data_IF_354132053026
#
_entry.id   IF_354132053026
#
_cell.length_a   1.000
_cell.length_b   1.000
_cell.length_c   1.000
_cell.angle_alpha   90.00
_cell.angle_beta   90.00
_cell.angle_gamma   90.00
#
_symmetry.space_group_name_H-M   'P 1'
#
loop_
_entity.id
_entity.type
_entity.pdbx_description
1 polymer ?
#
# COMPACT_ATOMS: atom_id res chain seq x y z
N UNK A 1 39.45 -8.53 22.89
CA UNK A 1 38.07 -9.30 21.85
C UNK A 1 36.85 -9.20 22.85
N UNK A 2 36.20 -8.18 22.73
CA UNK A 2 34.58 -9.18 23.67
C UNK A 2 33.40 -8.96 22.55
N UNK A 3 33.02 -9.67 21.79
CA UNK A 3 31.59 -9.67 20.79
C UNK A 3 31.03 -8.58 21.06
N UNK A 4 30.62 -7.40 21.07
CA UNK A 4 29.16 -7.17 21.26
C UNK A 4 27.72 -7.84 20.80
N UNK A 5 27.18 -8.04 21.71
CA UNK A 5 25.70 -8.95 21.20
C UNK A 5 25.36 -8.01 20.47
N UNK A 6 24.96 -8.86 19.09
CA UNK A 6 23.90 -8.18 18.21
C UNK A 6 22.41 -7.96 18.80
N UNK A 7 22.33 -6.66 19.13
CA UNK A 7 21.30 -6.26 19.65
C UNK A 7 20.09 -6.08 17.94
N UNK A 8 19.42 -7.79 18.20
CA UNK A 8 18.05 -8.07 18.20
C UNK A 8 17.40 -6.48 18.44
N UNK A 9 16.81 -5.33 18.15
CA UNK A 9 16.16 -4.29 18.37
C UNK A 9 14.94 -5.00 17.44
N UNK A 10 14.50 -6.44 18.15
CA UNK A 10 12.81 -6.21 17.89
C UNK A 10 11.88 -5.16 18.32
N UNK A 11 11.46 -4.29 17.33
CA UNK A 11 10.65 -3.34 17.07
C UNK A 11 9.49 -3.32 17.30
N UNK A 12 9.03 -4.07 18.88
CA UNK A 12 7.80 -4.90 18.90
C UNK A 12 7.02 -3.46 20.32
N UNK A 13 6.56 -2.52 19.45
CA UNK A 13 5.14 -1.72 19.77
C UNK A 13 5.38 -0.70 18.64
N UNK A 14 3.83 -0.29 18.85
CA UNK A 14 3.02 -0.03 17.46
C UNK A 14 3.68 -0.40 16.24
N UNK A 15 2.97 -2.10 15.41
CA UNK A 15 2.60 -1.72 14.17
C UNK A 15 1.90 -0.02 13.74
N UNK A 16 2.53 0.70 13.61
CA UNK A 16 2.23 2.20 13.37
C UNK A 16 1.81 1.79 11.60
N UNK A 17 0.40 1.59 11.40
CA UNK A 17 -0.31 1.98 9.92
C UNK A 17 0.49 3.25 9.95
N UNK A 18 1.68 3.23 9.03
CA UNK A 18 2.29 4.68 8.57
C UNK A 18 0.94 5.40 7.95
N UNK A 19 0.71 6.53 8.29
CA UNK A 19 -0.31 7.50 8.22
C UNK A 19 -0.39 7.39 6.95
N UNK A 20 -1.52 7.29 6.33
CA UNK A 20 -1.42 6.61 4.69
C UNK A 20 -1.89 8.02 4.21
N UNK A 21 -0.87 8.80 3.27
CA UNK A 21 -1.46 10.15 3.03
C UNK A 21 -3.40 10.59 2.28
N UNK A 22 -3.57 11.34 2.96
CA UNK A 22 -5.05 11.39 2.39
C UNK A 22 -4.92 12.00 1.13
N UNK A 23 -4.33 12.95 0.41
CA UNK A 23 -3.72 13.16 -0.83
C UNK A 23 -2.32 13.32 -1.93
N UNK A 24 -2.64 13.26 -3.00
CA UNK A 24 -1.25 13.12 -3.60
C UNK A 24 -1.05 12.06 -4.35
N UNK A 25 0.00 11.78 -4.60
CA UNK A 25 0.40 10.22 -5.57
C UNK A 25 0.99 8.90 -4.26
N UNK A 26 0.51 8.22 -4.40
CA UNK A 26 1.39 6.90 -4.04
C UNK A 26 1.61 5.90 -5.10
N UNK A 27 2.95 5.31 -4.91
CA UNK A 27 3.34 3.50 -5.70
C UNK A 27 3.05 2.28 -5.17
N UNK A 28 2.01 1.52 -5.84
CA UNK A 28 1.90 -0.02 -5.53
C UNK A 28 2.53 -0.17 -4.25
N UNK A 29 3.66 -0.08 -3.80
CA UNK A 29 4.61 -0.82 -2.37
C UNK A 29 3.82 -0.16 -1.51
N UNK A 30 3.22 1.17 -1.54
CA UNK A 30 2.56 2.09 -0.20
C UNK A 30 1.23 1.53 0.04
N UNK A 31 0.39 0.85 -1.11
CA UNK A 31 -0.77 0.41 -1.25
C UNK A 31 -0.89 -0.90 -0.67
N UNK A 32 -0.36 -1.88 -1.36
CA UNK A 32 -0.47 -3.36 -0.83
C UNK A 32 0.63 -3.52 0.17
N UNK A 33 0.67 -4.93 0.78
CA UNK A 33 1.00 -5.79 2.03
C UNK A 33 2.75 -5.57 1.99
N UNK A 34 3.47 -5.59 3.16
CA UNK A 34 2.78 -6.00 4.48
C UNK A 34 2.60 -3.96 5.15
N UNK A 35 3.24 -3.08 4.18
CA UNK A 35 3.47 -1.93 5.04
C UNK A 35 1.99 -1.19 4.80
N UNK A 36 1.30 -1.62 3.21
CA UNK A 36 0.13 -0.46 3.01
C UNK A 36 -1.12 -0.92 3.53
N UNK A 37 -2.21 -0.07 3.06
CA UNK A 37 -3.70 -0.35 3.56
C UNK A 37 -4.17 -1.50 3.07
N UNK A 38 -3.92 -1.87 1.87
CA UNK A 38 -4.58 -3.18 1.27
C UNK A 38 -3.75 -5.08 1.49
N UNK A 39 -3.98 -5.15 2.25
CA UNK A 39 -3.28 -6.87 2.75
C UNK A 39 -3.46 -8.05 1.64
N UNK A 40 -3.19 -7.47 -0.08
CA UNK A 40 -2.91 -8.38 -0.90
C UNK A 40 -2.11 -8.66 -1.49
N UNK A 41 -1.47 -9.53 -2.47
CA UNK A 41 -0.36 -8.91 -3.39
C UNK A 41 -0.25 -8.51 -4.39
N UNK A 42 0.71 -8.23 -4.69
CA UNK A 42 0.88 -6.57 -6.04
C UNK A 42 -0.04 -7.51 -7.66
N UNK A 43 -0.07 -8.84 -7.60
CA UNK A 43 -0.73 -9.24 -8.33
C UNK A 43 -2.24 -9.19 -8.66
N UNK A 44 -2.64 -9.62 -6.91
CA UNK A 44 -4.07 -9.53 -6.90
C UNK A 44 -4.46 -8.00 -7.13
N UNK A 45 -3.56 -7.63 -6.82
CA UNK A 45 -3.95 -5.45 -7.09
C UNK A 45 -3.97 -5.36 -8.99
N UNK A 46 -2.81 -6.02 -9.76
CA UNK A 46 -2.65 -5.79 -10.76
C UNK A 46 -4.28 -6.51 -11.40
N UNK A 47 -4.82 -7.77 -11.01
CA UNK A 47 -6.04 -7.99 -11.51
C UNK A 47 -6.90 -7.21 -11.19
N UNK A 48 -7.56 -7.04 -9.87
CA UNK A 48 -8.30 -6.09 -9.69
C UNK A 48 -8.01 -4.69 -10.79
N UNK A 49 -6.88 -3.66 -11.23
CA UNK A 49 -6.92 -3.15 -11.64
C UNK A 49 -7.32 -3.25 -13.21
N UNK A 50 -6.70 -4.49 -13.41
CA UNK A 50 -7.28 -5.27 -14.61
C UNK A 50 -8.82 -5.15 -15.20
N UNK A 51 -9.34 -6.02 -14.18
CA UNK A 51 -10.98 -6.09 -14.23
C UNK A 51 -11.84 -5.08 -13.94
N UNK A 52 -11.29 -3.72 -13.63
CA UNK A 52 -12.06 -2.30 -13.58
C UNK A 52 -11.86 -2.44 -12.13
N UNK A 53 -12.00 -3.13 -11.19
CA UNK A 53 -12.54 -3.21 -9.40
C UNK A 53 -11.35 -2.08 -8.92
N UNK A 54 -10.24 -1.96 -9.58
CA UNK A 54 -9.67 -1.05 -8.79
C UNK A 54 -9.14 0.15 -9.23
N UNK A 55 -8.93 1.40 -9.01
CA UNK A 55 -8.76 2.70 -9.33
C UNK A 55 -7.42 2.27 -10.85
N UNK A 56 -7.55 2.88 -11.94
CA UNK A 56 -6.60 2.93 -12.32
C UNK A 56 -5.25 3.88 -12.73
N UNK A 57 -3.91 3.01 -13.09
CA UNK A 57 -3.09 3.53 -12.77
C UNK A 57 -2.57 4.74 -13.76
N UNK A 58 -1.90 5.55 -13.40
CA UNK A 58 -1.52 6.82 -13.74
C UNK A 58 -0.30 7.11 -14.17
N UNK A 59 0.52 7.43 -15.34
CA UNK A 59 1.71 7.46 -15.88
C UNK A 59 2.21 8.93 -15.65
N UNK A 60 3.43 9.03 -14.75
CA UNK A 60 4.38 10.51 -14.61
C UNK A 60 5.78 10.45 -15.18
N UNK A 61 5.72 9.33 -15.53
CA UNK A 61 7.08 8.82 -16.32
C UNK A 61 6.78 7.80 -16.81
N UNK A 62 8.22 7.35 -17.95
CA UNK A 62 8.02 6.50 -18.95
C UNK A 62 7.68 4.62 -18.17
N UNK A 63 8.83 4.86 -16.92
CA UNK A 63 8.92 4.00 -16.03
C UNK A 63 8.04 4.50 -14.85
N UNK A 64 7.86 5.40 -14.42
CA UNK A 64 6.88 5.44 -12.98
C UNK A 64 5.23 5.35 -12.93
N UNK A 65 4.70 4.27 -12.62
CA UNK A 65 3.41 4.57 -12.33
C UNK A 65 2.84 4.62 -10.64
N UNK A 66 1.89 5.42 -10.75
CA UNK A 66 1.07 6.40 -9.79
C UNK A 66 -0.50 6.27 -9.77
N UNK A 67 -0.97 5.74 -8.37
CA UNK A 67 -2.46 6.30 -8.14
C UNK A 67 -2.53 7.44 -7.01
N UNK A 68 -3.56 8.00 -7.45
CA UNK A 68 -3.90 9.04 -6.41
C UNK A 68 -3.94 8.38 -4.73
N UNK A 69 -4.26 9.11 -4.11
CA UNK A 69 -4.35 8.72 -2.46
C UNK A 69 -5.48 8.52 -2.21
N UNK A 70 -6.41 9.54 -2.82
CA UNK A 70 -8.07 10.11 -2.91
C UNK A 70 -8.50 8.57 -3.39
N UNK A 71 -7.83 7.99 -4.47
CA UNK A 71 -9.30 6.83 -5.12
C UNK A 71 -8.65 5.47 -4.78
N UNK A 72 -7.31 5.45 -3.47
CA UNK A 72 -7.24 4.44 -2.58
C UNK A 72 -8.16 4.71 -1.55
N UNK A 73 -7.91 5.42 -0.71
CA UNK A 73 -9.06 5.89 0.30
C UNK A 73 -10.42 5.56 -0.26
N UNK A 74 -10.65 5.64 -1.10
CA UNK A 74 -12.26 5.84 -1.74
C UNK A 74 -12.31 4.40 -1.77
N UNK A 75 -11.56 3.38 -2.62
CA UNK A 75 -11.40 1.72 -2.58
C UNK A 75 -11.55 1.12 -1.80
N UNK A 76 -10.64 1.87 -0.26
CA UNK A 76 -10.75 1.17 1.04
C UNK A 76 -12.30 1.40 1.60
N UNK A 77 -12.78 2.61 1.44
CA UNK A 77 -14.07 2.66 2.28
C UNK A 77 -15.65 1.88 1.29
N UNK A 78 -15.31 1.67 -0.24
CA UNK A 78 -16.11 1.03 -0.64
C UNK A 78 -15.99 -0.62 -0.24
N UNK A 79 -14.73 -1.22 -0.22
CA UNK A 79 -14.40 -2.79 0.34
C UNK A 79 -15.28 -2.61 1.82
N UNK A 80 -15.02 -1.41 2.97
CA UNK A 80 -15.31 -1.65 4.24
C UNK A 80 -16.98 -1.94 4.45
N UNK A 81 -17.57 -0.76 3.32
CA UNK A 81 -19.07 -0.69 2.96
C UNK A 81 -19.78 -2.36 2.52
N UNK A 82 -19.16 -3.32 2.67
CA UNK A 82 -19.15 -4.38 1.51
C UNK A 82 -19.37 -4.70 0.12
N UNK A 83 -18.35 -4.06 -0.47
CA UNK A 83 -18.29 -4.11 -1.96
C UNK A 83 -18.63 -5.45 -2.50
N UNK A 84 -19.50 -5.65 -3.38
CA UNK A 84 -19.78 -6.97 -4.45
C UNK A 84 -18.71 -7.29 -5.14
#
# INVERSE_FOLDING_TARGET
MSCLPFHDKKTHEDITYRAFPQVGFVRLNQIVGPDGPLPISKSGFWAGVKSGRFPQPRKISPRVTVWRAEDIISLLREIDRGGE
#
